data_IF_233284635489
#
_entry.id   IF_233284635489
#
_cell.length_a   1.000
_cell.length_b   1.000
_cell.length_c   1.000
_cell.angle_alpha   90.00
_cell.angle_beta   90.00
_cell.angle_gamma   90.00
#
_symmetry.space_group_name_H-M   'P 1'
#
loop_
_entity.id
_entity.type
_entity.pdbx_description
1 polymer ?
#
# COMPACT_ATOMS: atom_id res chain seq x y z
N UNK A 1 14.82 15.67 56.22
CA UNK A 1 15.40 16.25 54.75
C UNK A 1 15.66 15.08 53.89
N UNK A 2 14.32 15.12 53.17
CA UNK A 2 14.29 16.21 51.84
C UNK A 2 15.42 15.61 50.88
N UNK A 3 15.47 14.76 49.32
CA UNK A 3 14.54 15.35 48.36
C UNK A 3 15.18 14.50 47.52
N UNK A 4 13.95 13.68 46.09
CA UNK A 4 14.24 13.90 44.69
C UNK A 4 14.73 12.39 44.38
N UNK A 5 13.45 11.52 44.14
CA UNK A 5 12.59 11.60 43.25
C UNK A 5 13.64 11.40 42.08
N UNK A 6 14.03 10.40 41.54
CA UNK A 6 14.70 10.03 39.81
C UNK A 6 13.69 9.38 39.39
N UNK A 7 12.15 9.79 38.65
CA UNK A 7 11.51 8.92 37.68
C UNK A 7 12.00 7.70 37.73
N UNK A 8 10.81 6.81 37.91
CA UNK A 8 10.73 5.23 37.37
C UNK A 8 10.08 4.87 36.43
N UNK A 9 9.16 6.41 35.77
CA UNK A 9 8.18 6.25 34.87
C UNK A 9 8.26 6.89 33.09
N UNK A 10 9.35 6.42 33.01
CA UNK A 10 10.47 6.27 31.66
C UNK A 10 10.47 5.15 31.16
N UNK A 11 10.08 4.23 31.46
CA UNK A 11 10.18 2.99 30.05
C UNK A 11 9.21 2.65 29.61
N UNK A 12 9.34 3.59 28.50
CA UNK A 12 8.55 3.24 26.92
C UNK A 12 7.71 1.47 26.99
N UNK A 13 6.71 1.86 26.92
CA UNK A 13 6.07 0.43 26.81
C UNK A 13 6.11 0.35 24.98
N UNK A 14 7.57 0.08 25.10
CA UNK A 14 7.40 -0.73 23.27
C UNK A 14 6.88 -1.50 23.19
N UNK A 15 5.07 -1.62 22.57
CA UNK A 15 4.00 -2.71 22.79
C UNK A 15 4.66 -2.55 21.01
N UNK A 16 5.09 -4.01 20.93
CA UNK A 16 5.30 -4.27 19.62
C UNK A 16 4.15 -5.06 19.42
N UNK A 17 3.22 -4.58 18.40
CA UNK A 17 2.16 -5.28 17.67
C UNK A 17 2.67 -6.07 16.21
N UNK A 18 2.20 -7.43 16.47
CA UNK A 18 2.19 -8.03 15.64
C UNK A 18 1.31 -8.87 14.86
N UNK A 19 0.91 -8.45 13.14
CA UNK A 19 -0.26 -8.26 12.59
C UNK A 19 0.10 -9.89 11.57
N UNK A 20 -0.78 -10.60 11.74
CA UNK A 20 -0.86 -12.60 11.63
C UNK A 20 -2.13 -12.38 10.29
N UNK A 21 -1.77 -12.86 8.67
CA UNK A 21 -2.83 -12.76 8.18
C UNK A 21 -3.59 -14.16 8.50
N UNK A 22 -5.14 -14.13 8.57
CA UNK A 22 -5.35 -15.37 8.75
C UNK A 22 -6.33 -15.75 7.27
N UNK A 23 -5.69 -15.41 6.20
CA UNK A 23 -6.48 -15.46 4.73
C UNK A 23 -5.42 -14.72 4.13
N UNK A 24 -5.45 -15.69 2.40
CA UNK A 24 -4.63 -15.10 1.57
C UNK A 24 -5.15 -13.17 1.11
N UNK A 25 -6.59 -13.38 0.99
CA UNK A 25 -6.35 -11.87 1.04
C UNK A 25 -6.16 -10.48 1.78
N UNK A 26 -6.36 -11.10 2.97
CA UNK A 26 -5.67 -10.20 4.33
C UNK A 26 -3.98 -10.05 3.83
N UNK A 27 -3.19 -11.43 3.88
CA UNK A 27 -1.77 -11.30 3.52
C UNK A 27 -1.54 -10.30 2.11
N UNK A 28 -2.43 -10.43 1.22
CA UNK A 28 -2.71 -9.41 -0.16
C UNK A 28 -2.17 -8.24 0.68
N UNK A 29 -3.54 -7.84 0.73
CA UNK A 29 -3.50 -6.15 1.11
C UNK A 29 -2.46 -5.72 2.38
N UNK A 30 -2.33 -6.55 3.49
CA UNK A 30 -1.29 -6.53 4.35
C UNK A 30 0.53 -6.18 3.60
N UNK A 31 0.35 -6.90 2.41
CA UNK A 31 1.63 -6.92 1.33
C UNK A 31 1.43 -5.66 0.85
N UNK A 32 0.29 -5.21 0.08
CA UNK A 32 0.04 -4.41 -1.01
C UNK A 32 0.58 -2.58 0.03
N UNK A 33 0.06 -3.09 1.03
CA UNK A 33 -0.02 -1.86 2.21
C UNK A 33 1.46 -1.15 2.48
N UNK A 34 2.03 -2.24 2.81
CA UNK A 34 3.68 -2.93 2.92
C UNK A 34 4.49 -1.88 1.79
N UNK A 35 3.88 -1.80 0.60
CA UNK A 35 4.44 -1.83 -1.04
C UNK A 35 4.46 -0.21 -0.95
N UNK A 36 2.96 0.11 -0.33
CA UNK A 36 2.89 1.39 -0.72
C UNK A 36 3.77 2.28 -0.02
N UNK A 37 3.84 1.82 1.56
CA UNK A 37 4.33 2.58 2.74
C UNK A 37 5.93 2.77 2.20
N UNK A 38 6.88 1.66 1.92
CA UNK A 38 8.16 1.75 1.56
C UNK A 38 8.30 2.74 0.21
N UNK A 39 6.90 2.70 -0.83
CA UNK A 39 7.13 3.39 -2.16
C UNK A 39 6.61 5.18 -1.78
N UNK A 40 6.36 5.55 -0.93
CA UNK A 40 5.94 6.93 -0.21
C UNK A 40 7.29 6.97 0.95
N UNK A 41 7.71 6.02 1.07
CA UNK A 41 9.33 6.81 2.25
C UNK A 41 10.01 7.08 0.78
N UNK A 42 10.60 6.39 -0.20
CA UNK A 42 11.60 6.62 -1.21
C UNK A 42 11.28 7.45 -1.58
N UNK A 43 9.78 8.13 -2.25
CA UNK A 43 9.45 9.39 -3.45
C UNK A 43 9.54 10.48 -2.54
N UNK A 44 9.92 10.40 -0.77
CA UNK A 44 9.53 11.99 -0.28
C UNK A 44 11.37 11.96 -0.04
N UNK A 45 12.53 11.39 -0.58
CA UNK A 45 13.50 10.96 -0.28
C UNK A 45 14.25 11.80 -2.26
N UNK A 46 14.97 12.65 -1.81
CA UNK A 46 15.78 13.02 -3.38
C UNK A 46 17.56 11.81 -3.34
N UNK A 47 17.49 10.79 -3.27
CA UNK A 47 18.54 10.04 -3.53
C UNK A 47 18.62 9.32 -4.71
N UNK A 48 19.47 9.20 -5.26
CA UNK A 48 19.71 8.11 -6.58
C UNK A 48 18.91 6.58 -6.46
N UNK A 49 19.29 6.57 -5.02
CA UNK A 49 19.41 5.28 -4.41
C UNK A 49 18.03 5.11 -4.16
N UNK A 50 17.29 5.78 -3.47
CA UNK A 50 15.94 6.26 -2.93
C UNK A 50 15.17 6.21 -4.47
N UNK A 51 15.39 6.83 -5.24
CA UNK A 51 14.89 6.12 -6.90
C UNK A 51 14.64 4.89 -7.39
N UNK A 52 15.64 4.58 -7.35
CA UNK A 52 16.27 3.11 -7.61
C UNK A 52 15.09 2.35 -7.02
N UNK A 53 15.17 2.14 -5.12
CA UNK A 53 14.55 1.81 -4.75
C UNK A 53 12.87 1.67 -4.61
N UNK A 54 12.29 3.14 -5.22
CA UNK A 54 10.95 3.09 -5.45
C UNK A 54 10.68 2.55 -6.63
N UNK A 55 11.43 2.57 -7.76
CA UNK A 55 11.44 1.91 -8.84
C UNK A 55 10.92 0.59 -8.77
N UNK A 56 11.92 -0.10 -7.94
CA UNK A 56 12.00 -1.56 -7.65
C UNK A 56 10.46 -1.83 -6.96
N UNK A 57 10.32 -1.41 -5.89
CA UNK A 57 8.94 -1.46 -5.59
C UNK A 57 7.55 -0.99 -6.19
N UNK A 58 7.81 -0.21 -7.15
CA UNK A 58 6.74 -0.11 -8.11
C UNK A 58 6.26 -1.30 -9.32
N UNK A 59 7.39 -1.69 -9.44
CA UNK A 59 7.66 -2.89 -10.61
C UNK A 59 6.94 -4.03 -10.04
N UNK A 60 7.45 -4.21 -8.32
CA UNK A 60 6.57 -5.20 -7.79
C UNK A 60 5.85 -5.24 -7.56
N UNK A 61 5.12 -3.97 -7.20
CA UNK A 61 3.39 -3.47 -6.99
C UNK A 61 3.01 -3.72 -8.63
N UNK A 62 3.14 -3.78 -9.69
CA UNK A 62 2.80 -3.94 -11.22
C UNK A 62 2.61 -5.28 -11.10
N UNK A 63 3.71 -6.22 -10.70
CA UNK A 63 3.54 -7.52 -11.21
C UNK A 63 2.26 -8.55 -9.81
N UNK A 64 2.62 -7.40 -8.91
CA UNK A 64 1.22 -8.18 -8.14
C UNK A 64 0.19 -7.87 -8.50
N UNK A 65 -0.35 -6.64 -8.71
CA UNK A 65 -1.79 -6.06 -9.37
C UNK A 65 -1.70 -6.78 -10.25
N UNK A 66 -1.04 -7.38 -11.39
CA UNK A 66 -1.05 -7.97 -12.99
C UNK A 66 -1.40 -9.40 -12.35
N UNK A 67 -1.04 -9.97 -11.69
CA UNK A 67 -1.09 -11.32 -11.45
C UNK A 67 -2.55 -12.04 -10.70
N UNK A 68 -2.80 -10.89 -9.53
CA UNK A 68 -3.93 -11.12 -8.57
C UNK A 68 -5.03 -10.52 -9.49
N UNK A 69 -6.48 -11.07 -8.82
CA UNK A 69 -7.52 -10.52 -9.47
C UNK A 69 -8.12 -9.35 -8.16
N UNK A 70 -6.90 -8.45 -7.85
CA UNK A 70 -6.71 -7.56 -6.67
C UNK A 70 -8.04 -7.10 -7.01
N UNK A 71 -8.56 -6.36 -8.20
CA UNK A 71 -9.93 -5.74 -8.27
C UNK A 71 -10.95 -6.37 -7.62
N UNK A 72 -11.43 -8.07 -7.78
CA UNK A 72 -12.37 -8.44 -6.83
C UNK A 72 -12.29 -8.90 -5.42
N UNK A 73 -11.26 -9.24 -5.24
CA UNK A 73 -10.58 -9.27 -3.82
C UNK A 73 -11.29 -7.80 -3.30
N UNK A 74 -10.67 -6.88 -3.52
CA UNK A 74 -10.73 -5.56 -2.98
C UNK A 74 -12.63 -5.06 -3.12
N UNK A 75 -13.03 -5.22 -4.05
CA UNK A 75 -14.80 -4.60 -3.63
C UNK A 75 -15.57 -6.17 -3.29
N UNK A 76 -14.90 -6.91 -2.83
CA UNK A 76 -15.70 -8.35 -2.32
C UNK A 76 -15.14 -7.57 -0.62
N UNK A 77 -13.84 -7.11 -0.32
CA UNK A 77 -13.86 -6.43 1.27
C UNK A 77 -14.11 -5.44 1.23
N UNK A 78 -14.67 -4.66 0.36
CA UNK A 78 -15.20 -2.82 0.81
C UNK A 78 -16.53 -3.33 0.81
N UNK A 79 -17.13 -3.98 0.03
CA UNK A 79 -19.00 -4.59 0.78
C UNK A 79 -18.72 -5.53 1.75
N UNK A 80 -18.05 -6.02 2.39
CA UNK A 80 -18.10 -7.10 3.69
C UNK A 80 -17.52 -6.38 4.70
N UNK A 81 -17.36 -5.02 4.70
CA UNK A 81 -16.80 -3.94 5.21
C UNK A 81 -18.10 -3.18 5.55
N UNK A 82 -18.15 -2.28 4.37
CA UNK A 82 -20.11 -1.85 4.49
C UNK A 82 -20.68 -2.72 5.42
N UNK A 83 -21.10 -3.95 4.90
CA UNK A 83 -22.13 -4.18 5.38
C UNK A 83 -21.64 -4.78 7.05
N UNK A 84 -20.49 -4.80 7.23
CA UNK A 84 -19.83 -5.04 9.00
C UNK A 84 -20.27 -3.71 9.66
N UNK A 85 -20.42 -2.29 9.21
CA UNK A 85 -20.66 -1.20 9.35
C UNK A 85 -21.80 -1.12 9.32
N UNK A 86 -22.76 -1.50 9.03
CA UNK A 86 -24.42 -1.44 8.72
C UNK A 86 -24.98 -2.39 9.82
N UNK A 87 -24.41 -3.69 10.17
CA UNK A 87 -25.00 -4.22 11.25
C UNK A 87 -24.51 -3.80 12.32
N UNK A 88 -23.34 -2.67 12.66
CA UNK A 88 -23.31 -2.19 13.91
C UNK A 88 -24.14 -0.89 14.19
N UNK A 89 -25.41 -1.28 14.50
CA UNK A 89 -26.46 -0.16 14.90
C UNK A 89 -26.35 0.09 16.12
N UNK A 90 -25.05 0.89 16.46
CA UNK A 90 -25.03 1.82 17.76
C UNK A 90 -24.93 3.12 17.53
N UNK A 91 -25.80 3.44 18.47
CA UNK A 91 -26.45 4.93 18.92
C UNK A 91 -25.89 6.58 19.27
N UNK A 92 -24.44 6.63 19.02
CA UNK A 92 -24.06 7.96 18.80
C UNK A 92 -23.33 8.65 17.79
N UNK A 93 -23.32 7.65 16.26
CA UNK A 93 -22.00 7.89 15.35
C UNK A 93 -22.56 7.91 14.41
N UNK A 94 -24.12 7.84 13.81
CA UNK A 94 -24.84 6.84 13.11
C UNK A 94 -24.39 7.74 11.72
N UNK A 95 -24.00 9.67 11.73
CA UNK A 95 -23.42 10.43 11.02
C UNK A 95 -22.15 10.22 10.13
N UNK A 96 -21.16 9.73 10.90
CA UNK A 96 -19.82 8.85 10.60
C UNK A 96 -20.37 7.74 9.90
N UNK A 97 -20.83 6.70 10.64
CA UNK A 97 -21.05 5.38 9.83
C UNK A 97 -21.99 5.54 8.41
N UNK A 98 -22.76 6.39 8.06
CA UNK A 98 -23.18 7.08 6.82
C UNK A 98 -21.57 7.49 6.07
N UNK A 99 -21.48 8.72 6.64
CA UNK A 99 -20.38 9.05 5.37
C UNK A 99 -19.20 8.01 5.25
N UNK A 100 -18.59 6.74 6.03
CA UNK A 100 -18.05 6.07 5.60
C UNK A 100 -18.68 4.96 4.84
N UNK A 101 -19.84 4.80 5.00
CA UNK A 101 -20.05 4.04 3.94
C UNK A 101 -20.68 4.87 2.45
N UNK A 102 -20.52 5.41 2.15
CA UNK A 102 -21.07 6.60 1.31
C UNK A 102 -19.57 6.82 0.54
N UNK A 103 -18.98 6.84 1.38
CA UNK A 103 -17.25 6.35 0.73
C UNK A 103 -16.64 5.87 0.11
N UNK A 104 -17.11 4.33 0.95
CA UNK A 104 -16.91 2.68 0.10
C UNK A 104 -17.38 2.52 -0.90
N UNK A 105 -19.04 3.02 -0.90
CA UNK A 105 -20.00 2.70 -1.84
C UNK A 105 -19.32 3.32 -3.20
N UNK A 106 -18.98 4.72 -3.34
CA UNK A 106 -18.30 5.51 -4.42
C UNK A 106 -16.87 4.92 -4.43
N UNK A 107 -16.31 4.68 -3.82
CA UNK A 107 -14.86 3.59 -3.96
C UNK A 107 -15.27 2.45 -4.72
N UNK A 108 -16.23 1.53 -3.92
CA UNK A 108 -16.68 0.41 -4.72
C UNK A 108 -17.10 0.45 -5.86
N UNK A 109 -17.75 1.80 -6.89
CA UNK A 109 -18.21 2.39 -8.18
C UNK A 109 -16.99 2.40 -8.76
N UNK A 110 -15.93 3.09 -8.64
CA UNK A 110 -14.74 3.82 -9.00
C UNK A 110 -14.24 1.99 -9.59
N UNK A 111 -13.75 1.37 -8.40
CA UNK A 111 -13.37 -0.03 -8.81
C UNK A 111 -14.20 -0.90 -10.10
N UNK A 112 -15.15 -0.42 -10.08
CA UNK A 112 -16.22 -1.49 -10.79
C UNK A 112 -16.09 -0.70 -12.03
N UNK A 113 -16.21 0.68 -12.10
CA UNK A 113 -15.90 1.41 -13.81
C UNK A 113 -14.72 0.91 -14.11
N UNK A 114 -13.50 1.14 -13.00
CA UNK A 114 -11.85 0.62 -13.93
C UNK A 114 -11.70 -0.38 -14.62
N UNK A 115 -11.83 -0.11 -15.76
CA UNK A 115 -11.78 -1.42 -16.93
C UNK A 115 -10.18 -2.27 -16.53
N UNK A 116 -10.79 -3.70 -17.30
CA UNK A 116 -9.37 -4.72 -16.69
C UNK A 116 -8.99 -4.65 -15.76
N UNK A 117 -7.56 -5.19 -15.43
CA UNK A 117 -6.81 -5.65 -14.34
C UNK A 117 -6.13 -4.06 -13.70
N UNK A 118 -6.11 -4.32 -12.28
CA UNK A 118 -5.44 -3.02 -11.90
C UNK A 118 -4.13 -3.13 -12.16
N UNK A 119 -3.27 -2.05 -12.41
CA UNK A 119 -1.71 -2.11 -13.00
C UNK A 119 -1.63 -2.50 -14.31
N UNK A 120 -2.74 -3.10 -15.12
CA UNK A 120 -2.66 -3.59 -16.92
C UNK A 120 -2.33 -1.95 -17.64
N UNK A 121 -2.86 -0.95 -17.34
CA UNK A 121 -1.68 0.34 -17.74
C UNK A 121 -0.52 0.55 -17.19
N UNK A 122 -0.20 0.46 -16.16
CA UNK A 122 1.77 0.51 -15.92
C UNK A 122 2.03 -0.52 -16.58
N UNK A 123 1.46 -1.61 -16.88
CA UNK A 123 2.34 -2.65 -17.91
C UNK A 123 2.47 -2.53 -19.23
N UNK A 124 1.26 -2.07 -19.95
CA UNK A 124 1.52 -1.16 -20.78
C UNK A 124 2.26 0.10 -21.10
N UNK A 125 2.96 0.36 -20.46
CA UNK A 125 3.74 1.82 -20.51
C UNK A 125 4.91 1.47 -20.70
N UNK A 126 5.42 1.79 -22.29
CA UNK A 126 6.73 1.40 -22.79
C UNK A 126 8.15 2.26 -21.85
N UNK A 127 8.42 2.84 -20.92
CA UNK A 127 9.38 3.63 -20.32
C UNK A 127 9.42 2.17 -18.82
N UNK A 128 8.28 2.14 -18.09
CA UNK A 128 8.08 1.06 -17.21
C UNK A 128 8.71 -0.53 -17.57
N UNK A 129 8.37 -0.96 -19.29
CA UNK A 129 8.82 -1.39 -20.11
C UNK A 129 10.16 -2.36 -19.81
N UNK A 130 10.71 -0.86 -20.39
CA UNK A 130 12.29 -0.87 -21.00
C UNK A 130 12.83 -1.02 -19.53
N UNK A 131 12.59 -0.34 -18.64
CA UNK A 131 13.27 -0.32 -17.24
C UNK A 131 13.10 -1.65 -16.09
N UNK A 132 11.85 -2.37 -16.55
CA UNK A 132 12.12 -3.23 -16.11
C UNK A 132 12.93 -4.75 -16.87
N UNK A 133 12.78 -4.60 -18.27
CA UNK A 133 13.50 -5.39 -18.78
C UNK A 133 15.32 -4.92 -18.37
N UNK A 134 15.78 -4.21 -18.29
CA UNK A 134 17.37 -3.62 -17.58
C UNK A 134 17.45 -3.79 -16.32
N UNK A 135 16.34 -3.96 -15.13
CA UNK A 135 16.70 -3.89 -13.48
C UNK A 135 16.63 -5.71 -14.05
N UNK A 136 16.24 -6.25 -14.56
CA UNK A 136 15.79 -7.87 -14.52
C UNK A 136 17.34 -8.60 -15.61
N UNK A 137 17.65 -8.02 -16.72
CA UNK A 137 19.05 -8.60 -17.65
C UNK A 137 20.06 -7.97 -16.90
N UNK A 138 20.20 -7.11 -15.82
CA UNK A 138 21.82 -6.90 -14.82
C UNK A 138 21.91 -7.68 -14.18
N UNK A 139 22.68 -8.70 -13.78
CA UNK A 139 22.59 -9.11 -12.60
C UNK A 139 23.40 -8.10 -10.91
N UNK A 140 23.75 -6.99 -12.19
CA UNK A 140 24.29 -6.08 -11.41
C UNK A 140 23.09 -4.48 -11.42
N UNK A 141 23.07 -3.97 -10.12
CA UNK A 141 21.84 -3.25 -9.92
C UNK A 141 22.23 -1.39 -10.20
N UNK A 142 22.99 -0.98 -11.19
CA UNK A 142 23.30 -0.14 -11.72
C UNK A 142 22.18 0.22 -13.05
N UNK A 143 21.27 0.99 -12.60
CA UNK A 143 20.06 1.92 -13.32
C UNK A 143 20.77 2.97 -13.74
N UNK A 144 21.61 3.03 -13.47
CA UNK A 144 22.37 4.70 -13.46
C UNK A 144 22.93 5.30 -15.03
N UNK A 145 23.02 4.02 -15.64
CA UNK A 145 22.80 4.36 -17.03
C UNK A 145 21.55 4.78 -17.90
N UNK A 146 20.57 5.24 -16.99
CA UNK A 146 19.48 5.80 -17.85
C UNK A 146 19.07 7.62 -17.94
N UNK A 147 19.72 7.79 -18.99
CA UNK A 147 19.72 9.00 -19.50
C UNK A 147 18.89 10.36 -19.09
N UNK A 148 16.99 9.17 -18.37
CA UNK A 148 15.99 10.42 -17.71
C UNK A 148 16.18 10.41 -16.41
N UNK A 149 16.96 9.81 -16.03
CA UNK A 149 17.52 10.19 -14.36
C UNK A 149 18.36 11.38 -14.06
N UNK A 150 19.19 12.08 -15.10
CA UNK A 150 20.12 13.31 -15.17
C UNK A 150 19.71 14.53 -15.66
N UNK A 151 18.55 14.81 -14.74
CA UNK A 151 17.48 16.16 -14.90
C UNK A 151 17.33 16.48 -13.77
#
# INVERSE_FOLDING_TARGET
MSTQDIDVNEKISTSTVFEHPLSERVRLLLRLEQFFKRLAFHLEKNSIWDTHAAISVLLRLVDICSRSDLKGELIIELNRQKDCMLRKHARPYQHLIQAATEELSALTEKLIDHDGRLGNHLKDNDFLQNVQQRCFSSNDSNIVGLPVYQL
#
